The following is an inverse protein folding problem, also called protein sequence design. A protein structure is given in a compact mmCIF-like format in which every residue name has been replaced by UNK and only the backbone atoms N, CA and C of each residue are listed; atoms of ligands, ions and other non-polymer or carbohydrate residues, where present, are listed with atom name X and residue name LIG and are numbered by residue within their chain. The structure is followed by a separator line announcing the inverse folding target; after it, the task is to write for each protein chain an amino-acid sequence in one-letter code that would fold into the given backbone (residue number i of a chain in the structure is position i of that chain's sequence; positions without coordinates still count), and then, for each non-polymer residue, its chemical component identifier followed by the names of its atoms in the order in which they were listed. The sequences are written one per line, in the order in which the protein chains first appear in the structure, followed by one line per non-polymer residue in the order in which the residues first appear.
data_IF_172338947678
#
_entry.id   IF_172338947678
#
_cell.length_a   1.000
_cell.length_b   1.000
_cell.length_c   1.000
_cell.angle_alpha   90.00
_cell.angle_beta   90.00
_cell.angle_gamma   90.00
#
_symmetry.space_group_name_H-M   'P 1'
#
loop_
_entity.id
_entity.type
_entity.pdbx_description
1 polymer ?
#
# COMPACT_ATOMS: atom_id res chain seq x y z
N UNK A 1 -31.06 -5.64 22.99
CA UNK A 1 -30.19 -5.46 21.99
C UNK A 1 -29.85 -5.86 21.26
N UNK A 2 -29.22 -6.87 20.58
CA UNK A 2 -28.56 -7.92 19.88
C UNK A 2 -27.17 -7.51 19.85
N UNK A 3 -26.30 -7.61 20.44
CA UNK A 3 -24.83 -7.39 20.19
C UNK A 3 -24.52 -8.43 19.76
N UNK A 4 -23.83 -8.26 18.41
CA UNK A 4 -23.07 -9.37 17.52
C UNK A 4 -21.78 -9.77 18.15
N UNK A 5 -21.43 -11.28 18.97
CA UNK A 5 -20.53 -11.24 19.70
C UNK A 5 -19.34 -11.49 18.71
N UNK A 6 -19.44 -11.66 17.59
CA UNK A 6 -18.18 -12.02 16.62
C UNK A 6 -18.33 -10.70 15.41
N UNK A 7 -17.66 -9.57 15.20
CA UNK A 7 -17.43 -8.91 14.28
C UNK A 7 -16.59 -9.64 12.88
N UNK A 8 -17.63 -9.68 11.50
CA UNK A 8 -17.16 -9.95 10.64
C UNK A 8 -15.79 -9.63 10.38
N UNK A 9 -14.71 -10.01 9.78
CA UNK A 9 -13.30 -9.66 9.42
C UNK A 9 -13.91 -8.34 8.37
N UNK A 10 -14.47 -8.58 7.61
CA UNK A 10 -15.01 -8.15 6.18
C UNK A 10 -15.55 -6.46 6.53
N UNK A 11 -16.48 -6.22 7.78
CA UNK A 11 -16.29 -5.02 8.73
C UNK A 11 -14.64 -4.19 8.90
N UNK A 12 -14.04 -5.15 9.62
CA UNK A 12 -12.90 -4.20 9.95
C UNK A 12 -11.70 -3.54 8.20
N UNK A 13 -11.81 -4.45 7.02
CA UNK A 13 -12.06 -3.96 6.17
C UNK A 13 -11.95 -2.79 5.58
N UNK A 14 -10.76 -2.24 5.26
CA UNK A 14 -11.30 -1.19 4.56
C UNK A 14 -12.24 -1.41 3.14
N UNK A 15 -12.85 -0.07 3.04
CA UNK A 15 -13.54 -0.26 1.42
C UNK A 15 -13.02 -0.02 0.45
N UNK A 16 -13.69 -0.14 -0.74
CA UNK A 16 -12.92 0.61 -1.78
C UNK A 16 -13.62 1.39 -2.33
N UNK A 17 -13.19 2.80 -2.31
CA UNK A 17 -13.28 3.64 -2.61
C UNK A 17 -13.43 4.28 -4.58
N UNK A 18 -12.21 3.81 -4.86
CA UNK A 18 -12.23 4.36 -6.68
C UNK A 18 -11.15 3.12 -7.14
N UNK A 19 -11.52 2.36 -8.29
CA UNK A 19 -10.83 1.54 -9.43
C UNK A 19 -10.04 0.41 -8.28
N UNK A 20 -10.40 -0.16 -7.27
CA UNK A 20 -10.01 -0.89 -6.62
C UNK A 20 -9.41 -0.42 -5.50
N UNK A 21 -8.78 0.93 -5.42
CA UNK A 21 -8.03 1.81 -4.71
C UNK A 21 -9.09 1.65 -3.21
N UNK A 22 -8.44 1.49 -1.65
CA UNK A 22 -8.95 2.04 -0.54
C UNK A 22 -8.24 3.01 -0.40
N UNK A 23 -8.58 4.36 0.78
CA UNK A 23 -8.81 6.21 0.43
C UNK A 23 -6.94 5.63 0.98
N UNK A 24 -5.99 5.51 1.89
CA UNK A 24 -4.79 5.61 2.21
C UNK A 24 -4.17 5.08 0.69
N UNK A 25 -4.47 4.04 0.05
CA UNK A 25 -3.76 3.50 -1.24
C UNK A 25 -4.25 4.95 -2.11
N UNK A 26 -5.41 5.14 -2.50
CA UNK A 26 -5.32 6.37 -3.59
C UNK A 26 -4.75 7.42 -2.80
N UNK A 27 -4.28 7.74 -2.02
CA UNK A 27 -3.86 9.01 -1.57
C UNK A 27 -2.13 8.75 -1.52
N UNK A 28 -1.64 7.40 -1.48
CA UNK A 28 -0.42 6.88 -1.41
C UNK A 28 0.00 7.03 -3.25
N UNK A 29 -1.16 6.54 -3.98
CA UNK A 29 -0.95 6.86 -5.38
C UNK A 29 -0.42 8.31 -5.84
N UNK A 30 -1.86 9.02 -5.36
CA UNK A 30 -1.75 10.70 -5.27
C UNK A 30 -0.29 11.36 -5.03
N UNK A 31 0.09 11.09 -3.97
CA UNK A 31 1.43 11.51 -3.78
C UNK A 31 2.77 10.92 -4.20
N UNK A 32 2.55 9.67 -4.87
CA UNK A 32 3.85 8.98 -5.75
C UNK A 32 3.42 9.79 -7.42
N UNK A 33 2.33 9.57 -7.48
CA UNK A 33 2.15 10.67 -8.59
C UNK A 33 1.83 11.98 -8.49
N UNK A 34 2.46 12.92 -7.88
CA UNK A 34 2.60 14.27 -7.91
C UNK A 34 4.43 14.15 -7.62
N UNK A 35 5.21 13.11 -7.05
CA UNK A 35 6.34 12.66 -6.96
C UNK A 35 7.32 12.41 -8.58
N UNK A 36 6.39 11.47 -9.48
CA UNK A 36 6.03 11.09 -10.71
C UNK A 36 6.58 12.35 -11.42
N UNK A 37 5.30 13.26 -11.17
CA UNK A 37 5.27 14.63 -11.73
C UNK A 37 6.49 15.47 -11.45
N UNK A 38 7.05 15.67 -10.85
CA UNK A 38 7.99 16.31 -10.44
C UNK A 38 9.20 15.77 -11.17
N UNK A 39 9.62 14.51 -11.13
CA UNK A 39 10.53 13.77 -11.62
C UNK A 39 10.74 14.14 -13.30
N UNK A 40 9.37 14.20 -13.82
CA UNK A 40 9.55 14.14 -15.19
C UNK A 40 9.21 15.53 -15.51
N UNK A 41 8.76 16.53 -15.25
CA UNK A 41 9.06 17.71 -15.40
C UNK A 41 10.34 18.49 -15.68
N UNK A 42 11.26 18.19 -14.44
CA UNK A 42 12.52 19.13 -14.26
C UNK A 42 12.85 18.98 -15.59
N UNK A 43 13.32 17.78 -16.49
CA UNK A 43 14.06 17.80 -17.73
C UNK A 43 13.31 18.40 -18.80
N UNK A 44 11.75 19.03 -18.72
CA UNK A 44 11.18 19.72 -19.57
C UNK A 44 11.15 20.79 -19.27
N UNK A 45 11.42 21.79 -18.41
CA UNK A 45 12.05 23.50 -17.97
C UNK A 45 12.48 23.87 -18.82
N UNK A 46 13.64 23.37 -19.58
CA UNK A 46 14.44 24.12 -20.85
C UNK A 46 13.65 24.23 -21.62
N UNK A 47 12.30 23.03 -22.20
CA UNK A 47 11.70 23.34 -23.46
C UNK A 47 10.54 24.41 -23.40
N UNK A 48 9.60 24.38 -21.99
CA UNK A 48 9.19 24.85 -21.85
C UNK A 48 8.16 25.88 -20.60
N UNK A 49 9.53 26.30 -19.86
CA UNK A 49 9.89 26.81 -18.76
C UNK A 49 9.19 26.17 -17.65
N UNK A 50 9.21 26.98 -16.36
CA UNK A 50 8.95 26.52 -15.25
C UNK A 50 7.46 26.25 -14.86
N UNK A 51 6.54 26.52 -15.85
CA UNK A 51 5.27 26.05 -15.70
C UNK A 51 4.76 24.56 -15.60
N UNK A 52 5.78 24.00 -16.05
CA UNK A 52 5.76 22.42 -16.29
C UNK A 52 5.63 21.94 -15.14
N UNK A 53 6.51 22.38 -14.30
CA UNK A 53 6.52 21.89 -12.66
C UNK A 53 5.11 21.44 -11.97
N UNK A 54 4.50 22.89 -11.71
CA UNK A 54 2.78 22.80 -11.33
C UNK A 54 2.12 21.85 -12.60
N UNK A 55 2.20 22.05 -13.53
CA UNK A 55 1.21 20.99 -14.59
C UNK A 55 1.90 19.73 -14.47
N UNK A 56 2.80 19.33 -14.19
CA UNK A 56 3.17 17.56 -13.93
C UNK A 56 2.68 17.53 -12.67
N UNK A 57 2.79 17.76 -11.20
CA UNK A 57 2.30 18.03 -10.25
C UNK A 57 0.82 17.70 -10.25
N UNK A 58 -0.14 18.47 -11.16
CA UNK A 58 -1.40 17.86 -10.84
C UNK A 58 -1.77 16.98 -11.79
N UNK A 59 -1.39 16.61 -13.49
CA UNK A 59 -1.56 15.77 -13.96
C UNK A 59 -1.29 14.49 -13.80
N UNK A 60 -0.16 14.20 -13.35
CA UNK A 60 0.70 12.99 -13.34
C UNK A 60 -0.29 12.09 -11.74
N UNK A 61 -0.75 12.55 -10.98
CA UNK A 61 -1.99 11.97 -9.86
C UNK A 61 -2.86 11.53 -10.76
N UNK A 62 -3.83 12.58 -11.35
CA UNK A 62 -4.94 12.33 -12.29
C UNK A 62 -4.52 10.94 -13.21
N UNK A 63 -3.48 10.89 -13.43
CA UNK A 63 -3.23 9.99 -14.92
C UNK A 63 -2.88 8.38 -13.75
N UNK A 64 -2.22 8.89 -12.63
CA UNK A 64 -1.13 7.61 -12.14
C UNK A 64 -2.53 6.86 -10.96
N UNK A 65 -3.70 7.58 -10.79
CA UNK A 65 -5.35 6.79 -9.95
C UNK A 65 -5.79 6.97 -11.23
N UNK A 66 -6.09 7.26 -11.97
CA UNK A 66 -6.84 6.42 -13.24
C UNK A 66 -6.25 5.34 -13.61
N UNK A 67 -5.11 5.21 -14.44
CA UNK A 67 -5.22 4.20 -14.91
C UNK A 67 -4.45 3.10 -13.89
N UNK A 68 -3.51 3.26 -12.52
CA UNK A 68 -2.98 2.58 -11.61
C UNK A 68 -3.87 0.99 -10.96
N UNK A 69 -5.38 1.96 -10.92
CA UNK A 69 -6.62 1.05 -9.96
C UNK A 69 -6.64 -0.43 -10.58
N UNK A 70 -6.68 -0.60 -12.11
CA UNK A 70 -6.55 -2.05 -12.57
C UNK A 70 -4.91 -2.53 -12.25
N UNK A 71 -4.18 -2.17 -12.49
CA UNK A 71 -2.61 -2.52 -12.39
C UNK A 71 -2.68 -3.31 -10.81
N UNK A 72 -3.06 -2.31 -9.75
CA UNK A 72 -3.36 -2.54 -8.31
C UNK A 72 -4.23 -3.81 -8.00
N UNK A 73 -5.21 -3.88 -8.57
CA UNK A 73 -6.35 -5.06 -8.29
C UNK A 73 -5.58 -6.59 -8.74
N UNK A 74 -5.45 -6.11 -9.51
CA UNK A 74 -4.30 -7.22 -10.13
C UNK A 74 -3.16 -7.77 -9.53
N UNK A 75 -2.36 -6.85 -8.92
CA UNK A 75 -1.45 -7.11 -7.76
C UNK A 75 -2.02 -7.60 -6.25
N UNK A 76 -2.61 -7.26 -6.45
CA UNK A 76 -4.12 -7.84 -4.92
C UNK A 76 -4.54 -9.13 -5.01
N UNK A 77 -4.58 -9.38 -6.48
CA UNK A 77 -5.53 -10.53 -6.51
C UNK A 77 -4.95 -11.64 -5.36
N UNK A 78 -5.91 -12.49 -4.98
CA UNK A 78 -5.06 -13.82 -4.24
C UNK A 78 -4.43 -12.84 -2.76
N UNK A 79 -4.52 -12.06 -2.49
CA UNK A 79 -3.31 -11.72 -1.21
C UNK A 79 -4.25 -11.05 -0.28
N UNK A 80 -3.90 -11.67 0.59
CA UNK A 80 -4.43 -11.09 2.00
C UNK A 80 -4.51 -9.63 1.77
N UNK A 81 -6.00 -9.61 2.98
CA UNK A 81 -6.57 -7.98 3.53
C UNK A 81 -4.99 -7.19 3.76
N UNK A 82 -5.19 -5.43 3.50
CA UNK A 82 -3.76 -4.70 3.97
C UNK A 82 -2.66 -5.12 3.24
N UNK A 83 -2.77 -6.36 2.21
CA UNK A 83 -1.14 -6.86 1.62
C UNK A 83 -0.26 -5.91 1.71
N UNK A 84 -0.38 -4.74 0.68
CA UNK A 84 0.39 -3.16 -0.12
C UNK A 84 0.86 -3.09 1.90
N UNK A 85 0.39 -2.45 2.55
CA UNK A 85 0.54 -1.74 3.98
C UNK A 85 1.74 -2.87 4.41
N UNK A 86 1.34 -4.25 4.40
CA UNK A 86 2.21 -5.22 5.34
C UNK A 86 3.63 -5.85 4.38
N UNK A 87 3.34 -5.91 3.10
CA UNK A 87 4.70 -5.64 2.32
C UNK A 87 5.71 -4.07 2.64
N UNK A 88 4.83 -3.05 2.95
CA UNK A 88 5.86 -1.62 2.99
C UNK A 88 6.50 -1.68 4.76
N UNK A 89 5.44 -2.50 5.34
CA UNK A 89 6.28 -2.46 6.93
C UNK A 89 7.04 -3.65 6.60
N UNK A 90 7.00 -4.57 6.30
CA UNK A 90 8.19 -5.67 5.82
C UNK A 90 9.64 -5.22 5.48
N UNK A 91 9.77 -4.14 4.41
CA UNK A 91 10.40 -3.57 3.47
C UNK A 91 11.56 -2.58 4.48
N UNK A 92 10.62 -1.80 5.56
CA UNK A 92 10.99 -0.68 6.60
C UNK A 92 11.55 -1.80 7.60
N UNK A 93 10.80 -2.65 7.95
CA UNK A 93 11.99 -3.12 9.03
C UNK A 93 13.28 -4.25 8.27
N UNK A 94 13.24 -4.69 6.98
CA UNK A 94 14.27 -4.82 6.35
C UNK A 94 15.55 -3.74 6.37
N UNK A 95 14.92 -2.74 6.41
CA UNK A 95 15.91 -2.02 6.46
C UNK A 95 16.26 -0.96 7.61
N UNK A 96 15.47 -1.99 8.69
CA UNK A 96 16.24 -1.36 9.95
C UNK A 96 15.20 0.02 10.40
N UNK A 97 14.27 0.98 9.16
CA UNK A 97 13.28 1.80 9.91
C UNK A 97 12.29 1.18 10.43
N UNK A 98 11.85 0.38 10.26
CA UNK A 98 10.10 -0.17 10.65
C UNK A 98 10.09 -0.56 12.07
N UNK A 99 8.67 -1.02 12.64
CA UNK A 99 8.81 -2.04 13.62
C UNK A 99 9.18 -3.03 13.89
N UNK A 100 10.04 -3.32 15.22
CA UNK A 100 11.19 -4.12 15.86
C UNK A 100 10.18 -5.69 16.06
N UNK A 101 8.53 -5.29 16.61
CA UNK A 101 8.16 -6.34 16.61
C UNK A 101 7.13 -7.05 15.50
N UNK A 102 7.15 -6.49 14.22
CA UNK A 102 6.72 -6.75 13.24
C UNK A 102 7.48 -8.52 12.71
N UNK A 103 6.74 -9.36 13.09
CA UNK A 103 6.92 -10.35 12.40
C UNK A 103 7.81 -11.07 11.05
N UNK A 104 8.61 -11.39 10.49
CA UNK A 104 9.26 -11.63 9.30
C UNK A 104 10.00 -12.25 9.23
N UNK A 105 9.62 -13.50 10.45
CA UNK A 105 10.42 -14.75 9.91
C UNK A 105 9.36 -15.86 10.07
N UNK A 106 9.42 -17.12 8.50
CA UNK A 106 8.62 -18.07 8.71
C UNK A 106 9.87 -19.00 8.88
N UNK A 107 8.41 -19.80 10.03
CA UNK A 107 9.04 -21.37 10.34
C UNK A 107 8.17 -21.97 10.03
N UNK A 108 9.18 -23.36 9.78
CA UNK A 108 7.88 -24.84 9.59
C UNK A 108 7.19 -24.97 10.86
N UNK A 109 5.94 -25.68 10.46
CA UNK A 109 5.00 -26.15 11.54
C UNK A 109 5.82 -26.90 12.34
N UNK A 110 5.93 -27.54 13.53
CA UNK A 110 6.36 -28.60 14.19
C UNK A 110 5.92 -28.94 15.64
N UNK A 111 5.15 -29.53 15.61
CA UNK A 111 4.15 -30.49 16.46
C UNK A 111 5.15 -30.99 17.60
N UNK A 112 6.06 -30.10 18.48
CA UNK A 112 7.01 -30.77 19.60
C UNK A 112 5.79 -30.69 20.31
N UNK A 113 5.15 -31.50 20.85
CA UNK A 113 4.61 -31.86 22.42
C UNK A 113 5.73 -31.67 23.03
N UNK A 114 6.01 -30.88 24.05
CA UNK A 114 7.21 -30.78 25.11
C UNK A 114 6.29 -31.50 26.53
N UNK A 115 7.24 -32.97 26.34
CA UNK A 115 6.98 -33.45 27.01
C UNK A 115 7.53 -33.30 28.40
N UNK A 116 6.60 -32.56 29.31
CA UNK A 116 7.22 -32.01 30.80
C UNK A 116 7.80 -33.54 31.50
N UNK A 117 8.96 -33.11 31.42
CA UNK A 117 10.14 -33.85 32.05
C UNK A 117 9.51 -33.14 33.98
N UNK A 118 9.56 -34.54 34.32
CA UNK A 118 8.90 -34.37 35.95
C UNK A 118 10.76 -34.65 36.65
#
# INVERSE_FOLDING_TARGET
MQTIPFLPDRLNAEPVVFRGFTTPEMGLAAIAGVALGLIVSLPLIPLVGWVMLPTGMLMMPLLLVSFGGRWLVQLKRGKPENYLWLKLAEKKRRLCIGDPALIITAQGWSLRRSRRTR
#
